data_IF_799616245945
#
_entry.id   IF_799616245945
#
_cell.length_a   1.000
_cell.length_b   1.000
_cell.length_c   1.000
_cell.angle_alpha   90.00
_cell.angle_beta   90.00
_cell.angle_gamma   90.00
#
_symmetry.space_group_name_H-M   'P 1'
#
loop_
_entity.id
_entity.type
_entity.pdbx_description
1 polymer ?
#
# COMPACT_ATOMS: atom_id res chain seq x y z
N UNK A 1 14.12 9.58 -9.13
CA UNK A 1 13.95 8.48 -9.25
C UNK A 1 12.71 8.01 -10.19
N UNK A 2 12.74 7.31 -11.27
CA UNK A 2 11.72 7.13 -12.10
C UNK A 2 11.97 5.44 -12.26
N UNK A 3 10.82 4.80 -12.52
CA UNK A 3 10.34 3.61 -12.57
C UNK A 3 10.77 3.22 -13.70
N UNK A 4 11.39 2.36 -14.40
CA UNK A 4 11.75 1.50 -15.94
C UNK A 4 10.28 0.94 -16.29
N UNK A 5 9.84 1.07 -17.62
CA UNK A 5 8.42 0.01 -18.29
C UNK A 5 9.09 -1.47 -17.97
N UNK A 6 10.09 -2.31 -17.71
CA UNK A 6 9.82 -3.34 -16.95
C UNK A 6 9.71 -3.53 -15.79
N UNK A 7 9.95 -2.28 -15.04
CA UNK A 7 9.88 -2.36 -13.22
C UNK A 7 8.50 -2.91 -13.09
N UNK A 8 7.78 -1.85 -13.94
CA UNK A 8 6.64 -1.27 -14.09
C UNK A 8 5.87 -2.62 -13.84
N UNK A 9 6.07 -3.41 -15.27
CA UNK A 9 5.21 -5.04 -15.70
C UNK A 9 5.40 -5.29 -15.11
N UNK A 10 6.98 -6.03 -13.69
CA UNK A 10 6.68 -6.97 -13.07
C UNK A 10 5.75 -6.60 -12.19
N UNK A 11 6.14 -5.02 -11.38
CA UNK A 11 5.20 -4.50 -10.39
C UNK A 11 3.84 -5.16 -9.96
N UNK A 12 3.31 -4.99 -11.83
CA UNK A 12 2.06 -5.04 -11.95
C UNK A 12 1.44 -6.64 -12.02
N UNK A 13 2.68 -7.08 -13.03
CA UNK A 13 2.51 -8.46 -12.41
C UNK A 13 2.41 -9.32 -11.26
N UNK A 14 3.00 -8.83 -10.33
CA UNK A 14 3.09 -9.01 -9.08
C UNK A 14 1.99 -8.74 -8.18
N UNK A 15 1.23 -7.76 -8.66
CA UNK A 15 -0.14 -7.25 -7.99
C UNK A 15 -1.21 -7.77 -8.60
N UNK A 16 -1.22 -8.68 -9.88
CA UNK A 16 -2.35 -9.68 -10.23
C UNK A 16 -2.14 -10.61 -9.99
N UNK A 17 -0.58 -11.30 -9.25
CA UNK A 17 -0.46 -12.25 -9.15
C UNK A 17 -1.28 -12.61 -7.08
N UNK A 18 -1.02 -11.44 -6.95
CA UNK A 18 -1.83 -11.08 -5.20
C UNK A 18 -2.98 -11.16 -5.28
N UNK A 19 -3.28 -10.76 -6.32
CA UNK A 19 -5.13 -10.21 -6.22
C UNK A 19 -5.61 -11.46 -6.57
N UNK A 20 -5.12 -12.82 -7.56
CA UNK A 20 -5.81 -14.17 -7.36
C UNK A 20 -5.30 -15.28 -6.42
N UNK A 21 -4.63 -14.43 -5.30
CA UNK A 21 -4.36 -14.80 -4.41
C UNK A 21 -5.41 -15.12 -3.62
N UNK A 22 -6.51 -16.06 -3.08
CA UNK A 22 -7.46 -15.91 -2.36
C UNK A 22 -7.28 -15.71 -0.52
N UNK A 23 -7.30 -13.80 -0.54
CA UNK A 23 -7.44 -13.45 0.80
C UNK A 23 -8.75 -13.43 1.44
N UNK A 24 -8.63 -12.86 2.53
CA UNK A 24 -9.85 -11.99 3.33
C UNK A 24 -10.84 -11.40 2.94
N UNK A 25 -10.37 -10.34 1.83
CA UNK A 25 -11.09 -9.62 0.98
C UNK A 25 -12.00 -10.47 0.13
N UNK A 26 -11.53 -11.08 -0.46
CA UNK A 26 -12.61 -12.07 -1.56
C UNK A 26 -13.74 -13.18 -0.53
N UNK A 27 -13.24 -13.28 0.53
CA UNK A 27 -14.25 -14.09 1.55
C UNK A 27 -15.23 -13.28 1.90
N UNK A 28 -14.90 -12.18 2.35
CA UNK A 28 -16.08 -11.38 2.94
C UNK A 28 -16.79 -10.63 1.63
N UNK A 29 -16.43 -10.28 0.54
CA UNK A 29 -17.04 -10.11 -0.49
C UNK A 29 -17.98 -10.79 -0.82
N UNK A 30 -17.55 -12.11 -1.45
CA UNK A 30 -18.40 -13.45 -1.81
C UNK A 30 -19.35 -13.67 -0.77
N UNK A 31 -19.07 -13.70 0.52
CA UNK A 31 -20.26 -13.86 1.71
C UNK A 31 -20.92 -12.74 1.15
N UNK A 32 -20.80 -11.31 1.20
CA UNK A 32 -21.96 -10.29 1.45
C UNK A 32 -22.83 -10.52 -0.08
N UNK A 33 -22.45 -10.80 -1.15
CA UNK A 33 -22.76 -10.79 -2.55
C UNK A 33 -23.33 -12.15 -2.22
N UNK A 34 -23.48 -12.98 -2.04
CA UNK A 34 -24.22 -14.26 -1.59
C UNK A 34 -25.34 -13.80 -0.25
N UNK A 35 -25.33 -13.23 0.32
CA UNK A 35 -26.48 -13.14 1.08
C UNK A 35 -27.54 -11.44 0.91
N UNK A 36 -26.57 -10.70 0.54
CA UNK A 36 -27.65 -9.30 -0.01
C UNK A 36 -27.27 -8.87 -1.50
N UNK A 37 -26.84 -10.36 -2.12
CA UNK A 37 -26.34 -10.09 -3.63
C UNK A 37 -25.60 -8.43 -4.03
N UNK A 38 -25.96 -7.59 -5.10
CA UNK A 38 -24.41 -6.29 -5.24
C UNK A 38 -24.75 -5.48 -4.42
N UNK A 39 -25.95 -4.87 -4.14
CA UNK A 39 -26.03 -4.10 -3.16
C UNK A 39 -25.64 -4.21 -1.93
N UNK A 40 -25.27 -5.54 -1.16
CA UNK A 40 -24.71 -5.37 -0.27
C UNK A 40 -23.21 -5.54 -0.42
N UNK A 41 -22.53 -6.22 -1.41
CA UNK A 41 -21.03 -6.14 -1.83
C UNK A 41 -20.43 -5.08 -2.15
N UNK A 42 -21.15 -4.18 -3.39
CA UNK A 42 -20.46 -2.88 -3.81
C UNK A 42 -19.93 -2.03 -3.26
N UNK A 43 -20.59 -1.74 -1.74
CA UNK A 43 -20.37 -0.77 -1.05
C UNK A 43 -18.71 -1.24 -0.41
N UNK A 44 -18.94 -2.49 0.12
CA UNK A 44 -17.37 -2.89 0.71
C UNK A 44 -16.24 -2.71 -0.52
N UNK A 45 -16.16 -3.07 -1.92
CA UNK A 45 -15.37 -3.63 -3.04
C UNK A 45 -15.08 -1.75 -3.03
N UNK A 46 -16.27 -0.75 -3.05
CA UNK A 46 -15.16 0.42 -3.05
C UNK A 46 -14.54 0.76 -1.89
N UNK A 47 -15.45 0.64 -1.04
CA UNK A 47 -13.81 0.92 0.43
C UNK A 47 -12.95 0.14 0.22
N UNK A 48 -12.55 -1.43 -0.57
CA UNK A 48 -11.50 -2.10 -0.82
C UNK A 48 -10.68 -0.90 -1.22
N UNK A 49 -11.21 -0.70 -2.60
CA UNK A 49 -10.47 0.02 -3.37
C UNK A 49 -9.98 0.93 -3.71
N UNK A 50 -10.74 2.09 -2.47
CA UNK A 50 -10.24 3.43 -2.21
C UNK A 50 -9.11 3.30 -0.86
N UNK A 51 -8.96 1.98 -0.17
CA UNK A 51 -7.95 1.32 0.98
C UNK A 51 -6.36 1.21 0.69
N UNK A 52 -6.98 0.56 -0.93
CA UNK A 52 -5.74 -0.13 -2.00
C UNK A 52 -5.30 1.38 -2.50
N UNK A 53 -5.65 2.25 -2.95
CA UNK A 53 -5.09 3.58 -3.62
C UNK A 53 -4.48 4.36 -2.40
N UNK A 54 -4.81 4.69 -1.30
CA UNK A 54 -4.81 5.47 -0.26
C UNK A 54 -3.37 4.95 0.79
N UNK A 55 -4.03 3.46 0.87
CA UNK A 55 -2.22 3.09 1.99
C UNK A 55 -1.06 3.17 1.08
N UNK A 56 -0.96 2.63 0.27
CA UNK A 56 0.47 3.12 -0.25
C UNK A 56 0.72 4.63 -0.46
N UNK A 57 -0.18 5.04 -0.71
CA UNK A 57 0.37 6.91 -0.90
C UNK A 57 0.51 6.99 0.45
N UNK A 58 0.11 7.16 1.61
CA UNK A 58 0.20 7.45 3.09
C UNK A 58 1.69 6.47 3.44
N UNK A 59 1.92 5.13 3.30
CA UNK A 59 3.03 5.06 3.17
C UNK A 59 4.13 5.58 2.54
N UNK A 60 4.16 6.17 1.65
CA UNK A 60 5.12 6.65 0.79
C UNK A 60 5.36 7.92 1.97
N UNK A 61 4.42 8.75 1.68
CA UNK A 61 4.47 10.14 2.27
C UNK A 61 5.08 9.79 3.73
N UNK A 62 4.33 9.10 4.33
CA UNK A 62 4.98 9.01 5.83
C UNK A 62 6.25 8.20 6.06
N UNK A 63 6.64 7.32 5.11
CA UNK A 63 7.97 6.70 5.27
C UNK A 63 8.94 7.62 5.13
N UNK A 64 8.67 9.24 3.80
CA UNK A 64 9.62 10.18 3.77
C UNK A 64 9.73 11.14 5.10
N UNK A 65 8.54 11.27 5.54
CA UNK A 65 8.49 11.78 6.90
C UNK A 65 9.68 11.38 7.98
N UNK A 66 9.52 9.87 8.27
CA UNK A 66 10.20 9.11 9.17
C UNK A 66 11.80 9.26 8.72
N UNK A 67 11.91 9.09 7.90
CA UNK A 67 13.09 9.89 7.06
C UNK A 67 13.81 10.76 7.26
N UNK A 68 13.34 11.86 6.93
CA UNK A 68 14.11 13.18 6.97
C UNK A 68 14.27 13.63 8.75
N UNK A 69 13.36 12.67 10.11
CA UNK A 69 13.97 12.79 10.98
C UNK A 69 15.29 12.23 11.57
N UNK A 70 15.39 11.22 10.72
CA UNK A 70 16.96 10.60 10.98
C UNK A 70 18.30 11.14 10.32
N UNK A 71 18.21 11.97 8.88
CA UNK A 71 18.68 13.29 8.72
C UNK A 71 19.38 14.01 9.87
N UNK A 72 18.39 14.22 11.00
CA UNK A 72 18.84 15.62 11.59
C UNK A 72 19.36 14.62 13.09
N UNK A 73 18.97 13.36 13.17
CA UNK A 73 19.46 12.72 14.34
C UNK A 73 20.92 12.35 13.89
N UNK A 74 21.05 11.79 12.68
CA UNK A 74 22.64 11.75 11.68
C UNK A 74 23.78 12.89 11.62
N UNK A 75 23.02 14.09 11.54
CA UNK A 75 23.76 15.07 11.58
C UNK A 75 24.50 15.46 13.34
N UNK A 76 23.37 15.57 14.12
CA UNK A 76 23.91 15.67 15.69
C UNK A 76 25.08 14.40 15.97
N UNK A 77 25.01 13.34 15.99
CA UNK A 77 25.65 12.19 15.77
C UNK A 77 27.00 12.92 15.09
N UNK A 78 27.16 13.23 14.29
CA UNK A 78 28.21 13.45 13.38
C UNK A 78 28.74 14.89 14.12
N UNK A 79 28.34 15.27 14.89
CA UNK A 79 28.73 16.74 15.74
C UNK A 79 29.47 15.96 16.65
N UNK A 80 28.06 15.40 17.55
CA UNK A 80 29.08 14.66 18.56
C UNK A 80 30.54 13.91 17.98
N UNK A 81 30.48 13.03 17.07
CA UNK A 81 31.81 12.07 16.90
C UNK A 81 32.93 13.28 16.32
N UNK A 82 32.82 14.29 15.95
CA UNK A 82 33.88 15.38 15.77
C UNK A 82 34.72 15.71 17.33
N UNK A 83 34.02 16.12 18.26
CA UNK A 83 33.82 16.61 19.47
C UNK A 83 35.28 15.29 20.09
#
# INVERSE_FOLDING_TARGET
>A
MTISTPDALLYAGALLILFLTPGPVWVALTARALSGGFNAAWPLALGVVVGDVLWPLLAILGVTWIVSTFAGFMTALRWVACL
#
